data_IF_548635694068
#
_entry.id   IF_548635694068
#
_cell.length_a   1.000
_cell.length_b   1.000
_cell.length_c   1.000
_cell.angle_alpha   90.00
_cell.angle_beta   90.00
_cell.angle_gamma   90.00
#
_symmetry.space_group_name_H-M   'P 1'
#
loop_
_entity.id
_entity.type
_entity.pdbx_description
1 polymer ?
#
# COMPACT_ATOMS: atom_id res chain seq x y z
N UNK A 1 18.70 12.64 3.76
CA UNK A 1 19.14 13.92 3.60
C UNK A 1 18.45 14.47 2.75
N UNK A 2 17.44 15.27 2.65
CA UNK A 2 16.47 16.07 1.60
C UNK A 2 17.38 16.71 0.78
N UNK A 3 17.05 16.45 -0.31
CA UNK A 3 17.45 16.98 -1.88
C UNK A 3 16.62 18.62 -1.68
N UNK A 4 17.51 19.56 -2.21
CA UNK A 4 17.31 21.08 -2.37
C UNK A 4 15.62 20.82 -3.10
N UNK A 5 15.52 20.05 -3.87
CA UNK A 5 14.24 20.34 -4.33
C UNK A 5 13.27 19.55 -3.96
N UNK A 6 13.62 18.48 -2.89
CA UNK A 6 12.27 18.07 -1.89
C UNK A 6 11.76 19.68 -1.23
N UNK A 7 12.80 20.37 -0.53
CA UNK A 7 12.88 21.52 0.32
C UNK A 7 11.73 22.45 -0.15
N UNK A 8 12.27 22.35 -1.43
CA UNK A 8 11.55 23.81 -2.68
C UNK A 8 10.15 23.00 -2.38
N UNK A 9 9.99 21.51 -2.85
CA UNK A 9 8.82 21.34 -3.15
C UNK A 9 7.79 21.04 -2.00
N UNK A 10 8.44 20.64 -0.84
CA UNK A 10 7.26 21.16 1.03
C UNK A 10 7.19 22.39 0.64
N UNK A 11 7.97 23.48 0.51
CA UNK A 11 7.20 24.85 0.64
C UNK A 11 6.48 25.84 -0.17
N UNK A 12 6.83 24.92 -1.30
CA UNK A 12 5.46 25.31 -2.20
C UNK A 12 4.63 24.62 -2.06
N UNK A 13 4.20 23.96 -1.52
CA UNK A 13 3.30 23.04 -1.46
C UNK A 13 2.41 23.58 -0.06
N UNK A 14 2.96 24.15 1.44
CA UNK A 14 2.82 24.57 2.21
C UNK A 14 2.26 26.03 1.99
N UNK A 15 2.54 26.60 0.82
CA UNK A 15 1.97 28.11 0.45
C UNK A 15 0.84 27.38 -0.56
N UNK A 16 0.88 26.68 -0.87
CA UNK A 16 -0.70 26.35 -1.89
C UNK A 16 -1.56 25.85 -1.07
N UNK A 17 -1.60 25.00 -0.56
CA UNK A 17 -2.48 23.81 0.86
C UNK A 17 -2.64 24.52 1.83
N UNK A 18 -1.51 25.56 2.26
CA UNK A 18 -2.04 26.02 3.80
C UNK A 18 -2.28 27.44 3.85
N UNK A 19 -1.71 28.02 3.10
CA UNK A 19 -1.67 29.64 3.09
C UNK A 19 -2.49 29.95 1.86
N UNK A 20 -3.23 28.99 1.02
CA UNK A 20 -4.09 29.36 -0.02
C UNK A 20 -3.36 30.51 -0.81
N UNK A 21 -1.97 30.44 -1.23
CA UNK A 21 -1.85 31.35 -2.48
C UNK A 21 -1.59 30.52 -3.67
N UNK A 22 -2.39 31.27 -4.74
CA UNK A 22 -2.53 30.78 -6.05
C UNK A 22 -1.12 30.36 -6.63
N UNK A 23 -0.90 29.40 -7.57
CA UNK A 23 0.57 29.36 -7.90
C UNK A 23 1.15 30.04 -8.71
N UNK A 24 0.64 31.24 -9.11
CA UNK A 24 1.21 32.56 -9.71
C UNK A 24 2.07 33.30 -8.98
N UNK A 25 1.16 33.47 -8.01
CA UNK A 25 1.93 34.36 -6.53
C UNK A 25 2.76 33.77 -6.15
N UNK A 26 2.81 32.31 -5.79
CA UNK A 26 4.01 31.37 -5.54
C UNK A 26 5.23 31.49 -6.29
N UNK A 27 4.72 31.80 -7.51
CA UNK A 27 5.71 31.72 -9.04
C UNK A 27 6.25 33.13 -8.73
N UNK A 28 5.45 34.29 -8.77
CA UNK A 28 6.28 35.59 -8.68
C UNK A 28 7.42 35.41 -7.38
N UNK A 29 6.79 35.21 -6.15
CA UNK A 29 7.59 35.07 -4.94
C UNK A 29 8.91 34.58 -5.19
N UNK A 30 8.91 33.15 -5.46
CA UNK A 30 10.14 32.79 -5.36
C UNK A 30 11.04 32.83 -6.80
N UNK A 31 10.51 33.64 -7.70
CA UNK A 31 11.20 34.26 -9.08
C UNK A 31 11.45 32.87 -10.53
N UNK A 32 10.18 31.86 -10.32
CA UNK A 32 10.28 30.79 -11.63
C UNK A 32 9.26 30.97 -12.09
N UNK A 33 8.67 30.28 -13.16
CA UNK A 33 7.55 30.01 -13.74
C UNK A 33 6.13 28.94 -13.41
N UNK A 34 5.24 29.75 -13.60
CA UNK A 34 4.07 28.99 -12.66
C UNK A 34 3.85 27.39 -13.21
N UNK A 35 4.81 27.08 -14.43
CA UNK A 35 4.61 25.52 -14.83
C UNK A 35 5.81 25.01 -13.95
N UNK A 36 6.87 25.67 -13.66
CA UNK A 36 7.55 24.91 -12.62
C UNK A 36 6.93 25.20 -11.09
N UNK A 37 5.87 25.59 -10.47
CA UNK A 37 5.39 25.71 -9.35
C UNK A 37 4.52 24.50 -9.75
N UNK A 38 3.65 24.33 -10.04
CA UNK A 38 3.00 22.99 -10.93
C UNK A 38 3.69 21.57 -10.69
N UNK A 39 4.72 21.65 -11.86
CA UNK A 39 5.78 20.39 -11.70
C UNK A 39 6.09 20.36 -10.22
N UNK A 40 5.96 21.26 -8.93
CA UNK A 40 6.89 21.15 -7.72
C UNK A 40 5.86 20.53 -6.73
N UNK A 41 4.27 21.20 -7.28
CA UNK A 41 3.25 20.28 -6.58
C UNK A 41 2.65 18.85 -6.99
N UNK A 42 2.83 18.67 -8.30
CA UNK A 42 3.05 17.24 -8.41
C UNK A 42 4.31 16.48 -7.90
N UNK A 43 5.24 16.69 -8.33
CA UNK A 43 6.22 16.08 -7.40
C UNK A 43 6.26 15.76 -5.91
N UNK A 44 5.58 17.04 -5.10
CA UNK A 44 5.38 17.07 -3.52
C UNK A 44 4.41 15.49 -3.64
N UNK A 45 3.16 15.50 -4.58
CA UNK A 45 2.27 14.57 -3.87
C UNK A 45 2.94 13.28 -4.16
N UNK A 46 3.72 12.66 -5.59
CA UNK A 46 3.86 11.78 -6.20
C UNK A 46 5.21 11.39 -4.96
N UNK A 47 5.73 12.06 -4.03
CA UNK A 47 6.94 11.52 -3.03
C UNK A 47 5.91 11.48 -1.48
N UNK A 48 4.53 11.63 -1.42
CA UNK A 48 3.98 11.28 -0.13
C UNK A 48 3.66 12.75 0.11
N UNK A 49 4.43 13.94 0.17
CA UNK A 49 4.39 14.98 1.13
C UNK A 49 3.30 15.82 1.09
N UNK A 50 2.80 15.53 0.16
CA UNK A 50 1.17 15.97 0.43
C UNK A 50 0.23 14.88 -0.27
N UNK A 51 -0.64 14.83 0.98
CA UNK A 51 -1.86 13.57 0.98
C UNK A 51 -3.19 14.74 1.16
N UNK A 52 -3.83 14.22 0.39
CA UNK A 52 -5.17 15.33 0.11
C UNK A 52 -6.45 14.38 0.47
N UNK A 53 -7.04 14.58 1.63
CA UNK A 53 -8.31 13.97 1.69
C UNK A 53 -9.96 14.12 1.58
N UNK A 54 -10.32 13.68 0.98
CA UNK A 54 -11.48 15.19 0.16
C UNK A 54 -12.77 14.05 1.23
N UNK A 55 -13.41 14.86 2.19
CA UNK A 55 -14.45 14.24 2.70
C UNK A 55 -15.90 14.47 1.75
N UNK A 56 -16.60 13.92 1.36
CA UNK A 56 -17.45 13.94 0.87
C UNK A 56 -18.90 13.22 2.18
N UNK A 57 -19.37 14.47 2.61
CA UNK A 57 -20.86 13.77 3.54
C UNK A 57 -21.88 13.43 2.71
N UNK A 58 -22.21 13.58 1.25
CA UNK A 58 -23.51 13.07 0.70
C UNK A 58 -23.16 11.27 0.04
N UNK A 59 -21.97 11.06 0.20
CA UNK A 59 -21.05 10.19 -0.08
C UNK A 59 -21.29 8.70 1.30
N UNK A 60 -22.25 8.82 2.13
CA UNK A 60 -22.54 8.19 3.19
C UNK A 60 -22.57 6.58 3.39
N UNK A 61 -20.92 5.88 2.73
CA UNK A 61 -21.58 4.04 2.63
C UNK A 61 -21.82 3.24 3.50
N UNK A 62 -22.01 3.88 4.68
CA UNK A 62 -21.87 3.34 5.99
C UNK A 62 -22.99 2.59 6.35
N UNK A 63 -24.42 2.25 5.72
CA UNK A 63 -25.98 2.00 5.14
C UNK A 63 -25.32 0.72 4.40
N UNK A 64 -24.71 0.67 3.96
CA UNK A 64 -24.33 -0.18 2.23
C UNK A 64 -23.02 -1.18 3.08
N UNK A 65 -22.08 -0.87 3.89
CA UNK A 65 -20.85 -1.34 4.75
C UNK A 65 -21.67 -2.10 5.26
N UNK A 66 -23.10 -1.48 6.25
CA UNK A 66 -23.43 -2.21 7.40
C UNK A 66 -24.14 -3.42 6.80
N UNK A 67 -24.85 -3.31 5.53
CA UNK A 67 -25.63 -4.58 4.89
C UNK A 67 -24.67 -5.58 4.45
N UNK A 68 -23.52 -5.22 3.83
CA UNK A 68 -22.84 -6.40 3.35
C UNK A 68 -21.86 -7.05 4.69
N UNK A 69 -21.37 -6.23 5.56
CA UNK A 69 -21.32 -6.71 7.14
C UNK A 69 -22.28 -8.00 7.52
N UNK A 70 -23.50 -7.60 7.70
CA UNK A 70 -24.23 -8.79 7.96
C UNK A 70 -24.54 -9.76 7.05
N UNK A 71 -24.90 -9.21 6.19
CA UNK A 71 -25.15 -10.52 5.02
C UNK A 71 -24.07 -11.77 5.03
N UNK A 72 -22.90 -10.98 4.73
CA UNK A 72 -21.18 -11.35 4.35
C UNK A 72 -20.63 -12.21 5.65
N UNK A 73 -20.97 -11.94 7.34
CA UNK A 73 -20.90 -12.40 8.59
C UNK A 73 -19.39 -11.80 9.04
N UNK A 74 -19.32 -10.50 8.22
CA UNK A 74 -17.68 -10.30 8.27
C UNK A 74 -17.50 -9.07 9.70
N UNK A 75 -16.31 -8.96 9.96
CA UNK A 75 -15.71 -8.38 11.30
C UNK A 75 -16.09 -6.67 10.80
N UNK A 76 -15.95 -6.27 9.74
CA UNK A 76 -15.69 -5.40 9.17
C UNK A 76 -15.77 -5.36 7.70
N UNK A 77 -16.84 -3.43 7.19
CA UNK A 77 -16.11 -3.72 5.77
C UNK A 77 -16.05 -2.22 5.66
N UNK A 78 -15.09 -2.19 4.06
CA UNK A 78 -15.23 -0.69 4.10
C UNK A 78 -15.44 -0.53 2.42
N UNK A 79 -16.01 0.34 2.62
CA UNK A 79 -16.20 0.26 0.71
C UNK A 79 -15.77 1.65 -0.02
N UNK A 80 -14.59 1.51 -1.09
CA UNK A 80 -14.36 2.56 -1.60
C UNK A 80 -15.09 3.28 -2.51
N UNK A 81 -15.23 4.81 -2.47
CA UNK A 81 -16.62 5.46 -4.03
C UNK A 81 -14.93 5.91 -4.61
N UNK A 82 -15.37 5.99 -6.11
CA UNK A 82 -14.63 6.36 -7.45
C UNK A 82 -15.28 7.15 -7.87
N UNK A 83 -15.25 8.20 -8.71
CA UNK A 83 -16.05 9.42 -9.20
C UNK A 83 -16.16 9.25 -10.74
N UNK A 84 -15.26 7.92 -11.15
CA UNK A 84 -15.42 7.79 -12.01
C UNK A 84 -15.32 6.08 -12.21
N UNK A 85 -15.53 5.65 -13.38
CA UNK A 85 -15.35 3.95 -13.59
C UNK A 85 -14.30 3.26 -14.07
N UNK A 86 -13.10 3.62 -13.93
CA UNK A 86 -12.16 3.48 -14.55
C UNK A 86 -11.31 2.36 -13.56
N UNK A 87 -10.93 1.27 -13.83
CA UNK A 87 -10.21 0.53 -13.25
C UNK A 87 -8.64 0.93 -12.46
N UNK A 88 -8.17 1.70 -13.17
CA UNK A 88 -6.86 1.81 -12.09
C UNK A 88 -7.43 3.07 -11.13
N UNK A 89 -8.06 3.79 -11.50
CA UNK A 89 -8.95 4.59 -10.15
C UNK A 89 -9.58 4.18 -9.31
N UNK A 90 -10.41 2.80 -9.32
CA UNK A 90 -11.02 2.28 -8.48
C UNK A 90 -10.19 1.67 -7.21
N UNK A 91 -8.66 0.91 -8.27
CA UNK A 91 -7.95 0.17 -7.17
C UNK A 91 -7.02 0.90 -6.45
N UNK A 92 -6.79 2.04 -7.25
CA UNK A 92 -6.00 3.56 -6.36
C UNK A 92 -7.06 3.91 -4.98
N UNK A 93 -8.08 4.04 -5.10
CA UNK A 93 -9.20 4.35 -3.90
C UNK A 93 -9.16 2.95 -3.32
N UNK A 94 -9.55 1.99 -3.67
CA UNK A 94 -9.26 0.60 -2.42
C UNK A 94 -8.21 0.61 -2.03
N UNK A 95 -6.78 1.21 -2.52
CA UNK A 95 -5.63 0.73 -2.15
C UNK A 95 -5.27 1.88 -0.69
N UNK A 96 -5.74 3.30 -1.12
CA UNK A 96 -5.71 3.95 0.06
C UNK A 96 -6.92 3.77 1.15
N UNK A 97 -8.22 3.48 0.68
CA UNK A 97 -9.09 2.73 1.90
C UNK A 97 -8.54 1.44 2.72
N UNK A 98 -7.87 0.86 1.84
CA UNK A 98 -7.11 -0.60 2.66
C UNK A 98 -5.98 0.13 3.64
N UNK A 99 -5.25 0.84 2.72
CA UNK A 99 -3.85 1.25 3.97
C UNK A 99 -4.28 1.96 5.33
N UNK A 100 -5.75 2.72 5.10
CA UNK A 100 -6.02 3.62 6.36
C UNK A 100 -6.73 2.34 7.29
N UNK A 101 -7.33 1.24 6.89
CA UNK A 101 -7.89 0.55 7.44
C UNK A 101 -6.62 -0.05 8.14
N UNK A 102 -5.67 -0.77 7.81
CA UNK A 102 -4.56 -1.35 7.93
C UNK A 102 -3.90 -0.64 9.51
N UNK A 103 -3.94 0.75 8.93
CA UNK A 103 -3.28 1.64 9.79
C UNK A 103 -4.33 1.71 11.54
N UNK A 104 -5.84 1.95 11.33
CA UNK A 104 -6.76 1.60 12.21
C UNK A 104 -6.66 0.43 13.44
N UNK A 105 -6.12 -0.70 12.68
CA UNK A 105 -5.83 -1.82 13.04
C UNK A 105 -4.61 -2.66 13.55
N UNK A 106 -3.41 -2.15 13.02
CA UNK A 106 -2.24 -2.46 12.81
C UNK A 106 -1.65 -2.13 14.67
N UNK A 107 -1.07 -3.58 15.30
CA UNK A 107 -0.54 -2.91 16.71
C UNK A 107 1.12 -3.53 16.42
N UNK A 108 1.65 -3.13 17.62
CA UNK A 108 3.29 -3.59 18.09
C UNK A 108 2.93 -5.11 18.15
N UNK A 109 3.81 -5.95 17.76
CA UNK A 109 3.44 -7.54 17.91
C UNK A 109 3.12 -7.94 16.82
N UNK A 110 2.40 -7.20 16.16
CA UNK A 110 1.89 -7.80 14.27
C UNK A 110 2.94 -8.75 13.72
N UNK A 111 1.86 -9.75 13.58
CA UNK A 111 2.79 -10.38 12.48
C UNK A 111 1.70 -10.38 10.93
N UNK A 112 2.59 -9.32 10.13
CA UNK A 112 1.76 -9.17 8.84
C UNK A 112 1.84 -10.09 7.60
N UNK A 113 1.02 -10.84 7.59
CA UNK A 113 0.95 -11.73 6.21
C UNK A 113 0.55 -10.92 4.68
N UNK A 114 1.61 -11.07 4.14
CA UNK A 114 0.94 -10.31 2.60
C UNK A 114 1.69 -11.33 1.42
N UNK A 115 -0.03 -11.26 0.76
CA UNK A 115 0.34 -11.29 -0.63
C UNK A 115 1.31 -10.46 -1.65
N UNK A 116 0.83 -10.99 -2.96
CA UNK A 116 1.04 -9.89 -4.30
C UNK A 116 0.08 -9.78 -5.32
N UNK A 117 0.01 -8.43 -5.91
CA UNK A 117 -0.48 -8.36 -7.53
C UNK A 117 -0.75 -6.52 -6.79
N UNK A 118 -1.08 -6.16 -7.80
CA UNK A 118 -0.98 -4.41 -8.21
C UNK A 118 -1.67 -3.54 -7.21
N UNK A 119 -2.78 -4.67 -7.03
CA UNK A 119 -3.68 -3.81 -5.94
C UNK A 119 -2.94 -4.07 -4.49
N UNK A 120 -2.54 -4.60 -4.26
CA UNK A 120 -1.54 -4.74 -3.22
C UNK A 120 -0.31 -4.04 -3.23
N UNK A 121 0.17 -4.05 -4.31
CA UNK A 121 1.28 -2.80 -4.69
C UNK A 121 0.56 -1.42 -4.19
N UNK A 122 -0.01 -1.01 -5.00
CA UNK A 122 -1.00 0.21 -4.65
C UNK A 122 -1.31 0.43 -3.23
N UNK A 123 -1.87 -0.32 -2.41
CA UNK A 123 -2.18 -0.26 -1.06
C UNK A 123 -0.61 -0.30 -0.22
N UNK A 124 0.83 -0.58 -0.97
CA UNK A 124 1.72 -0.80 -0.07
C UNK A 124 2.48 0.91 0.32
N UNK A 125 2.45 1.00 -1.60
CA UNK A 125 2.76 2.64 -1.68
C UNK A 125 2.05 3.75 -0.77
N UNK A 126 0.58 3.57 -0.15
CA UNK A 126 -0.15 4.71 -0.05
C UNK A 126 0.01 4.12 2.06
N UNK A 127 0.58 3.18 2.50
CA UNK A 127 0.93 2.99 4.00
C UNK A 127 1.41 4.46 4.72
N UNK A 128 0.91 4.42 5.62
CA UNK A 128 1.03 5.37 6.36
C UNK A 128 2.55 5.33 7.18
N UNK A 129 3.28 5.98 7.48
CA UNK A 129 5.39 5.55 7.90
C UNK A 129 4.90 5.56 9.10
N UNK A 130 4.76 4.39 10.03
CA UNK A 130 5.25 4.43 11.32
C UNK A 130 5.91 3.46 12.07
N UNK A 131 6.74 3.61 13.32
CA UNK A 131 7.53 2.23 13.94
C UNK A 131 6.19 1.99 14.11
N UNK A 132 5.94 0.20 14.40
CA UNK A 132 5.69 -1.00 14.94
C UNK A 132 6.57 -1.52 15.79
N UNK A 133 6.80 -1.81 16.68
CA UNK A 133 7.69 -2.24 17.56
C UNK A 133 7.53 -4.24 17.84
N UNK A 134 8.25 -4.84 17.34
CA UNK A 134 8.06 -6.06 17.38
C UNK A 134 7.17 -6.79 16.66
N UNK A 135 7.26 -6.15 15.32
CA UNK A 135 6.20 -6.45 14.10
C UNK A 135 7.24 -7.00 12.92
N UNK A 136 6.31 -8.24 12.24
CA UNK A 136 6.95 -8.75 11.12
C UNK A 136 6.08 -8.49 10.52
N UNK A 137 7.05 -8.30 8.69
CA UNK A 137 6.47 -9.01 7.46
C UNK A 137 6.59 -9.73 6.91
N UNK A 138 6.00 -10.87 6.81
CA UNK A 138 5.65 -12.00 5.68
C UNK A 138 5.35 -12.14 4.41
N UNK A 139 5.82 -12.66 3.37
CA UNK A 139 5.22 -13.59 2.34
C UNK A 139 4.44 -14.57 2.91
N UNK A 140 3.19 -14.47 1.95
CA UNK A 140 2.52 -16.09 2.46
C UNK A 140 2.44 -16.74 0.98
N UNK A 141 2.75 -16.21 0.19
CA UNK A 141 2.84 -17.29 -1.21
C UNK A 141 3.73 -16.95 -1.68
N UNK A 142 4.50 -18.03 -2.87
CA UNK A 142 5.51 -18.04 -3.18
C UNK A 142 5.84 -16.67 -4.81
N UNK A 143 6.43 -16.03 -4.95
CA UNK A 143 6.75 -14.71 -5.71
C UNK A 143 7.37 -15.01 -7.11
N UNK A 144 7.97 -16.43 -6.77
CA UNK A 144 8.79 -16.37 -8.04
C UNK A 144 7.91 -17.41 -8.93
N UNK A 145 7.95 -16.41 -10.44
CA UNK A 145 6.85 -16.86 -11.98
C UNK A 145 7.73 -16.77 -12.93
N UNK A 146 7.41 -17.76 -13.48
CA UNK A 146 8.44 -18.05 -14.99
C UNK A 146 7.60 -17.07 -15.73
N UNK A 147 6.16 -16.23 -15.78
CA UNK A 147 6.03 -15.26 -16.04
C UNK A 147 6.95 -13.80 -16.34
N UNK A 148 6.70 -13.67 -17.62
CA UNK A 148 6.99 -11.94 -17.81
C UNK A 148 6.45 -11.13 -17.20
N UNK A 149 5.40 -11.46 -16.38
CA UNK A 149 4.59 -10.31 -15.29
C UNK A 149 5.66 -9.84 -14.38
N UNK A 150 5.65 -8.87 -13.74
CA UNK A 150 5.82 -8.11 -12.45
C UNK A 150 4.70 -8.58 -11.52
N UNK A 151 4.87 -9.39 -10.38
CA UNK A 151 3.96 -9.66 -9.57
C UNK A 151 4.23 -8.74 -8.52
N UNK A 152 5.18 -8.10 -8.80
CA UNK A 152 5.74 -6.91 -7.54
C UNK A 152 5.91 -7.14 -6.00
N UNK A 153 6.31 -8.71 -5.25
CA UNK A 153 6.12 -9.43 -4.57
C UNK A 153 7.04 -8.46 -3.44
N UNK A 154 8.29 -8.13 -4.24
CA UNK A 154 9.72 -7.64 -3.50
C UNK A 154 9.54 -6.23 -3.24
N UNK A 155 8.74 -5.30 -3.75
CA UNK A 155 8.68 -4.40 -3.59
C UNK A 155 7.40 -3.70 -2.61
N UNK A 156 6.80 -4.74 -2.58
CA UNK A 156 5.22 -4.76 -1.70
C UNK A 156 5.98 -4.98 -0.17
N UNK A 157 7.04 -6.24 -0.16
CA UNK A 157 7.28 -6.57 1.32
C UNK A 157 8.45 -5.20 1.63
N UNK A 158 8.88 -4.85 1.09
CA UNK A 158 10.12 -3.55 0.97
C UNK A 158 9.49 -2.89 1.70
N UNK A 159 8.02 -1.97 0.99
CA UNK A 159 7.45 -0.84 1.22
C UNK A 159 6.55 -1.00 2.84
N UNK A 160 6.30 -2.33 2.86
CA UNK A 160 5.52 -2.46 4.29
C UNK A 160 6.94 -2.49 5.20
N UNK A 161 8.13 -3.12 4.85
CA UNK A 161 9.39 -3.36 5.87
C UNK A 161 9.73 -1.97 6.22
N UNK A 162 9.75 -0.72 5.44
CA UNK A 162 10.40 0.28 5.64
C UNK A 162 9.24 1.38 5.93
N UNK A 163 7.76 1.49 6.22
CA UNK A 163 6.88 1.99 6.54
C UNK A 163 6.80 1.68 8.13
N UNK A 164 7.11 0.40 7.99
CA UNK A 164 6.85 -0.25 9.31
C UNK A 164 7.62 -0.07 10.36
N UNK A 165 9.43 -0.12 9.83
CA UNK A 165 10.41 -0.03 10.16
C UNK A 165 10.74 -1.47 10.97
N UNK A 166 10.28 -2.42 10.26
CA UNK A 166 10.50 -3.92 10.69
C UNK A 166 11.44 -4.70 9.49
N UNK A 167 11.17 -5.92 9.46
CA UNK A 167 11.97 -6.60 8.40
C UNK A 167 11.00 -7.80 7.91
N UNK A 168 11.26 -7.53 6.60
CA UNK A 168 10.79 -8.22 5.49
C UNK A 168 11.43 -9.86 5.60
N UNK A 169 10.07 -10.99 5.55
CA UNK A 169 10.68 -12.09 5.41
C UNK A 169 10.37 -12.94 3.90
N UNK A 170 10.86 -13.17 3.56
CA UNK A 170 10.74 -13.81 2.12
C UNK A 170 10.57 -14.84 1.83
N UNK A 171 9.52 -15.19 1.15
CA UNK A 171 9.44 -17.08 0.99
C UNK A 171 10.04 -17.57 -0.66
N UNK A 172 11.00 -17.87 -1.02
CA UNK A 172 11.65 -17.46 -2.00
C UNK A 172 11.27 -19.34 -2.84
N UNK A 173 9.77 -19.20 -3.19
CA UNK A 173 9.24 -20.34 -3.59
C UNK A 173 8.27 -19.97 -4.87
N UNK A 174 8.45 -20.36 -5.96
CA UNK A 174 7.47 -20.34 -7.49
C UNK A 174 5.95 -20.40 -6.43
N UNK A 175 5.37 -20.17 -7.19
CA UNK A 175 3.61 -19.98 -7.28
C UNK A 175 3.04 -21.59 -7.31
N UNK A 176 3.49 -21.45 -8.02
CA UNK A 176 3.39 -23.37 -8.22
C UNK A 176 4.35 -23.97 -8.66
N UNK A 177 4.07 -25.66 -8.14
CA UNK A 177 5.16 -26.73 -8.67
C UNK A 177 4.91 -27.89 -9.74
N UNK A 178 6.08 -27.51 -10.29
CA UNK A 178 5.60 -28.18 -11.44
C UNK A 178 4.85 -29.92 -11.10
N UNK A 179 5.44 -30.58 -9.68
CA UNK A 179 5.14 -31.90 -9.35
C UNK A 179 5.32 -31.78 -7.66
N UNK A 180 4.37 -32.75 -7.35
CA UNK A 180 4.07 -32.57 -6.05
C UNK A 180 5.70 -33.07 -5.04
N UNK A 181 6.57 -33.65 -5.63
CA UNK A 181 7.79 -34.45 -5.49
C UNK A 181 8.52 -33.22 -4.39
N UNK A 182 8.74 -32.27 -5.90
CA UNK A 182 9.60 -31.21 -5.49
C UNK A 182 9.24 -30.43 -4.41
N UNK A 183 7.70 -30.00 -4.52
CA UNK A 183 6.95 -29.24 -3.35
C UNK A 183 7.57 -30.29 -1.96
N UNK A 184 6.96 -31.02 -1.73
CA UNK A 184 7.39 -32.16 -0.38
C UNK A 184 8.95 -32.00 -0.04
N UNK A 185 9.99 -31.97 -1.23
CA UNK A 185 11.68 -32.04 -0.29
C UNK A 185 11.75 -30.31 -0.09
N UNK A 186 10.89 -28.97 -0.76
CA UNK A 186 11.82 -28.01 -0.52
C UNK A 186 10.81 -27.65 1.04
N UNK A 187 9.63 -28.24 0.94
CA UNK A 187 8.91 -28.29 1.93
C UNK A 187 9.85 -28.58 3.79
N UNK A 188 10.77 -29.46 3.66
CA UNK A 188 11.84 -30.15 4.33
C UNK A 188 12.74 -28.86 4.70
N UNK A 189 13.21 -28.19 3.97
CA UNK A 189 14.22 -27.09 4.09
C UNK A 189 14.02 -26.41 5.39
N UNK A 190 15.14 -26.39 6.40
CA UNK A 190 14.37 -25.68 7.18
C UNK A 190 14.57 -23.78 7.28
N UNK A 191 14.96 -23.48 6.20
CA UNK A 191 14.81 -21.86 6.29
C UNK A 191 12.85 -21.24 5.50
N UNK A 192 12.90 -22.49 4.63
CA UNK A 192 11.37 -22.25 4.04
C UNK A 192 10.42 -23.08 5.19
N UNK A 193 10.52 -23.74 6.43
CA UNK A 193 9.38 -24.49 7.03
C UNK A 193 9.42 -22.97 7.70
N UNK A 194 10.51 -22.33 8.45
CA UNK A 194 10.24 -21.31 8.96
C UNK A 194 9.49 -20.17 9.01
N UNK A 195 9.68 -19.37 7.22
CA UNK A 195 9.17 -18.74 6.74
C UNK A 195 7.44 -19.06 6.50
N UNK A 196 7.31 -20.63 6.73
CA UNK A 196 5.83 -21.03 6.40
C UNK A 196 5.19 -20.95 7.52
N UNK A 197 5.48 -20.98 8.99
CA UNK A 197 5.38 -21.30 10.11
C UNK A 197 5.21 -20.06 10.26
N UNK A 198 6.08 -18.73 10.08
CA UNK A 198 5.48 -17.49 10.63
C UNK A 198 4.62 -17.15 9.75
N UNK A 199 4.15 -17.69 8.68
CA UNK A 199 2.74 -17.05 7.66
C UNK A 199 2.03 -17.32 8.48
N UNK A 200 2.27 -19.09 8.63
CA UNK A 200 0.75 -19.44 9.44
C UNK A 200 0.28 -18.71 10.70
N UNK A 201 1.21 -18.21 11.61
CA UNK A 201 1.12 -17.57 12.62
C UNK A 201 0.76 -16.25 12.71
N UNK A 202 0.41 -15.51 11.13
CA UNK A 202 0.33 -14.23 11.33
C UNK A 202 -1.26 -13.87 11.12
N UNK A 203 -1.27 -12.78 11.86
CA UNK A 203 -2.65 -12.15 12.77
C UNK A 203 -2.96 -11.25 11.99
N UNK A 204 -2.42 -10.68 11.07
CA UNK A 204 -3.26 -10.07 9.99
C UNK A 204 -2.64 -10.79 8.76
N UNK A 205 -3.24 -10.88 7.84
CA UNK A 205 -3.30 -11.81 6.27
C UNK A 205 -3.63 -10.88 5.29
N UNK A 206 -3.04 -10.10 4.32
CA UNK A 206 -3.64 -9.53 3.12
C UNK A 206 -3.50 -9.89 2.06
N UNK A 207 -4.69 -9.77 1.64
CA UNK A 207 -4.55 -10.36 -0.05
C UNK A 207 -5.62 -9.71 -1.11
N UNK A 208 -5.30 -9.91 -2.33
CA UNK A 208 -6.28 -9.34 -3.06
C UNK A 208 -6.92 -10.87 -4.17
N UNK A 209 -8.24 -10.27 -4.35
CA UNK A 209 -8.61 -11.48 -5.27
C UNK A 209 -8.52 -11.02 -6.78
N UNK A 210 -7.98 -11.90 -7.43
CA UNK A 210 -7.83 -11.40 -8.75
C UNK A 210 -8.60 -12.17 -9.89
N UNK A 211 -8.85 -12.11 -11.10
CA UNK A 211 -9.20 -12.55 -12.11
C UNK A 211 -8.52 -13.95 -12.72
N UNK A 212 -9.30 -15.37 -12.95
CA UNK A 212 -8.91 -16.42 -12.95
C UNK A 212 -9.01 -16.22 -14.57
N UNK A 213 -7.78 -16.19 -15.55
CA UNK A 213 -7.74 -16.29 -16.80
C UNK A 213 -7.35 -17.46 -17.41
#
# INVERSE_FOLDING_TARGET
MYRDKDKLAINVAKLYYRSDFSQQKIAQELGVSRPSISRLLQYAKDKGYVNIQIVDPVEDMSIMEQRLKDKLHLKDVKIASSTINDEEEIKKYISIAAAQYLDGIIKDGDIIGVGWGTTLYNMSQALISRSIKGSQVVQLEGGLSNSEWNNYSREILENFANNFNTVAQYLPLPVIFDNKTTKEQVDKDRYIKRILELGRHANIALFSVGTVR
#
